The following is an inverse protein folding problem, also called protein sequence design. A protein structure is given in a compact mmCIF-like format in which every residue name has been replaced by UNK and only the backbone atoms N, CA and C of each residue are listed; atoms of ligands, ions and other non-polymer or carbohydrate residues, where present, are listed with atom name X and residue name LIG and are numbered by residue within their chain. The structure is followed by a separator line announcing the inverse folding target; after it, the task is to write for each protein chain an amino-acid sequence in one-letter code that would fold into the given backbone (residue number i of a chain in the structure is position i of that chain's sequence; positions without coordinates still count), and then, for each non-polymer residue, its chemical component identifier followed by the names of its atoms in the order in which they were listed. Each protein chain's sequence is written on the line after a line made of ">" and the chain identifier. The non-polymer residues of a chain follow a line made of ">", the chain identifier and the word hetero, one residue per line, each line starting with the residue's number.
data_IF_802162175812
#
_entry.id   IF_802162175812
#
_cell.length_a   1.000
_cell.length_b   1.000
_cell.length_c   1.000
_cell.angle_alpha   90.00
_cell.angle_beta   90.00
_cell.angle_gamma   90.00
#
_symmetry.space_group_name_H-M   'P 1'
#
loop_
_entity.id
_entity.type
_entity.pdbx_description
1 polymer ?
#
# COMPACT_ATOMS: atom_id res chain seq x y z
N UNK A 1 24.31 15.64 -2.74
CA UNK A 1 23.28 15.83 -2.74
C UNK A 1 22.52 14.25 -2.98
N UNK A 2 21.65 14.04 -1.19
CA UNK A 2 21.18 13.01 -1.10
C UNK A 2 19.92 13.00 -0.09
N UNK A 3 19.22 14.09 0.21
CA UNK A 3 18.36 14.19 1.54
C UNK A 3 17.32 14.02 0.91
N UNK A 4 16.74 13.97 0.16
CA UNK A 4 15.91 13.00 -0.45
C UNK A 4 15.85 11.36 0.30
N UNK A 5 16.74 10.90 -0.10
CA UNK A 5 16.85 9.27 -0.33
C UNK A 5 17.04 9.39 1.32
N UNK A 6 17.86 9.66 2.05
CA UNK A 6 18.03 9.70 3.75
C UNK A 6 16.78 10.23 3.92
N UNK A 7 16.35 10.96 3.70
CA UNK A 7 14.93 11.33 4.90
C UNK A 7 14.17 10.19 4.69
N UNK A 8 14.01 9.58 3.24
CA UNK A 8 13.15 7.85 2.70
C UNK A 8 14.11 7.19 3.53
N UNK A 9 15.03 6.85 3.98
CA UNK A 9 15.54 5.76 4.39
C UNK A 9 15.15 5.73 6.63
N UNK A 10 15.67 6.92 6.41
CA UNK A 10 15.05 7.64 7.85
C UNK A 10 13.67 7.14 8.39
N UNK A 11 12.66 7.51 7.65
CA UNK A 11 11.13 6.99 7.86
C UNK A 11 10.95 5.48 7.73
N UNK A 12 11.46 4.78 6.59
CA UNK A 12 11.82 3.02 6.77
C UNK A 12 12.54 2.78 8.02
N UNK A 13 12.92 3.19 8.51
CA UNK A 13 13.83 2.69 9.63
C UNK A 13 12.85 2.99 10.87
N UNK A 14 12.18 4.08 10.84
CA UNK A 14 11.45 4.64 12.40
C UNK A 14 10.35 3.15 12.32
N UNK A 15 9.53 2.74 10.58
CA UNK A 15 8.73 2.19 10.81
C UNK A 15 8.60 0.89 11.03
N UNK A 16 10.35 0.07 10.54
CA UNK A 16 10.69 -1.08 11.01
C UNK A 16 11.09 -1.05 13.07
N UNK A 17 11.46 -0.01 13.35
CA UNK A 17 11.70 0.23 14.78
C UNK A 17 10.01 0.02 15.51
N UNK A 18 9.10 -0.05 14.85
CA UNK A 18 7.84 -0.21 15.63
C UNK A 18 6.81 -1.81 15.44
N UNK A 19 7.76 -2.09 14.09
CA UNK A 19 6.98 -3.12 13.86
C UNK A 19 7.98 -4.43 14.55
N UNK A 20 9.19 -4.32 14.71
CA UNK A 20 9.62 -5.17 15.19
C UNK A 20 9.35 -5.77 16.85
N UNK A 21 9.19 -7.02 16.77
CA UNK A 21 8.99 -7.39 18.34
C UNK A 21 10.08 -8.04 19.19
N UNK A 22 11.10 -8.57 17.90
CA UNK A 22 12.49 -9.04 18.45
C UNK A 22 13.61 -8.28 16.95
N UNK A 23 14.64 -8.07 18.14
CA UNK A 23 15.83 -7.98 16.94
C UNK A 23 15.83 -8.35 15.88
N UNK A 24 15.21 -10.03 15.88
CA UNK A 24 15.81 -11.16 14.44
C UNK A 24 14.62 -10.93 13.53
N UNK A 25 13.51 -10.41 14.00
CA UNK A 25 12.53 -10.31 12.97
C UNK A 25 12.94 -8.98 11.82
N UNK A 26 13.44 -7.90 12.16
CA UNK A 26 13.57 -6.81 11.12
C UNK A 26 13.95 -7.38 9.82
N UNK A 27 13.57 -8.79 9.31
CA UNK A 27 13.91 -8.73 7.91
C UNK A 27 12.89 -9.46 7.44
N UNK A 28 12.02 -9.65 8.19
CA UNK A 28 10.36 -10.26 7.60
C UNK A 28 9.36 -8.46 8.07
N UNK A 29 10.05 -7.82 8.81
CA UNK A 29 8.94 -6.66 8.66
C UNK A 29 9.43 -5.82 7.81
N UNK A 30 10.07 -5.95 7.26
CA UNK A 30 11.05 -4.85 6.06
C UNK A 30 10.21 -4.64 5.40
N UNK A 31 9.63 -6.11 4.57
CA UNK A 31 8.95 -6.07 3.37
C UNK A 31 7.20 -5.20 3.67
N UNK A 32 6.78 -5.17 5.03
CA UNK A 32 5.37 -4.74 5.36
C UNK A 32 6.02 -3.54 5.53
N UNK A 33 7.12 -3.09 6.10
CA UNK A 33 7.23 -1.83 6.29
C UNK A 33 7.54 -0.87 5.17
N UNK A 34 8.09 -1.41 4.04
CA UNK A 34 8.27 -0.85 2.70
C UNK A 34 6.91 -0.92 1.86
N UNK A 35 5.99 -1.54 1.94
CA UNK A 35 4.88 -1.22 1.57
C UNK A 35 4.04 -0.55 2.15
N UNK A 36 3.64 -0.52 3.38
CA UNK A 36 3.05 0.48 4.33
C UNK A 36 4.26 2.08 3.98
N UNK A 37 5.41 2.05 3.96
CA UNK A 37 5.86 3.55 2.97
C UNK A 37 5.07 3.44 1.82
N UNK A 38 5.06 2.81 0.60
CA UNK A 38 4.93 3.33 -0.62
C UNK A 38 3.28 3.34 -0.94
N UNK A 39 2.52 2.63 -0.12
CA UNK A 39 1.09 2.93 0.08
C UNK A 39 0.27 3.98 0.81
N UNK A 40 0.72 4.50 2.19
CA UNK A 40 0.52 5.40 2.55
C UNK A 40 0.98 6.76 2.11
N UNK A 41 -0.68 7.82 2.26
CA UNK A 41 0.02 8.96 1.70
C UNK A 41 0.72 9.99 2.73
N UNK A 42 1.68 10.72 2.12
CA UNK A 42 3.06 11.46 2.58
C UNK A 42 2.76 12.83 2.82
N UNK A 43 2.64 13.47 4.24
CA UNK A 43 2.02 14.39 4.98
C UNK A 43 2.77 16.00 3.81
N UNK A 44 3.83 15.44 3.63
CA UNK A 44 4.75 16.40 2.64
C UNK A 44 4.40 16.61 1.43
N UNK A 45 4.16 15.58 0.68
CA UNK A 45 3.56 15.85 -0.79
C UNK A 45 1.73 15.83 -1.05
N UNK A 46 0.88 15.26 0.08
CA UNK A 46 -0.29 14.66 0.05
C UNK A 46 -0.49 13.68 -1.25
N UNK A 47 0.28 12.38 -1.58
CA UNK A 47 0.47 11.57 -2.19
C UNK A 47 1.16 10.33 -1.84
N UNK A 48 0.49 9.28 -2.26
CA UNK A 48 1.31 8.30 -1.72
C UNK A 48 2.53 7.91 -2.42
N UNK A 49 3.44 7.41 -1.74
CA UNK A 49 5.16 7.31 -3.10
C UNK A 49 4.86 6.44 -4.34
N UNK A 50 3.98 5.47 -4.24
CA UNK A 50 3.25 4.67 -5.41
C UNK A 50 3.05 5.67 -6.41
N UNK A 51 2.04 6.44 -5.81
CA UNK A 51 0.82 7.04 -6.83
C UNK A 51 2.26 8.08 -7.42
N UNK A 52 3.12 8.65 -7.28
CA UNK A 52 4.48 9.29 -7.76
C UNK A 52 4.99 8.92 -8.47
N UNK A 53 5.34 7.59 -8.42
CA UNK A 53 5.99 6.57 -9.26
C UNK A 53 5.39 6.71 -10.75
N UNK A 54 4.53 6.02 -10.28
CA UNK A 54 3.32 5.13 -11.30
C UNK A 54 2.25 6.06 -12.12
N UNK A 55 1.96 7.53 -11.26
CA UNK A 55 1.17 8.22 -11.90
C UNK A 55 -0.59 7.48 -11.82
N UNK A 56 -0.48 6.50 -10.88
CA UNK A 56 -1.91 6.02 -10.72
C UNK A 56 -1.86 5.87 -8.71
N UNK A 57 -3.14 5.67 -8.53
CA UNK A 57 -3.21 5.04 -6.15
C UNK A 57 -2.92 3.52 -7.02
N UNK A 58 -3.05 2.99 -5.52
CA UNK A 58 -2.48 1.61 -5.29
C UNK A 58 -3.78 0.73 -5.46
N UNK A 59 -4.10 0.07 -5.81
CA UNK A 59 -4.86 -1.18 -5.83
C UNK A 59 -4.73 -2.05 -4.89
N UNK A 60 -5.34 -2.06 -3.79
CA UNK A 60 -4.65 -3.23 -2.38
C UNK A 60 -5.29 -4.19 -2.59
N UNK A 61 -4.47 -5.49 -2.58
CA UNK A 61 -4.90 -6.53 -2.60
C UNK A 61 -6.57 -7.34 -2.06
N UNK A 62 -6.88 -6.22 -1.12
CA UNK A 62 -8.29 -6.18 -0.18
C UNK A 62 -9.07 -5.65 -1.01
N UNK A 63 -8.79 -4.78 -1.50
CA UNK A 63 -9.85 -4.49 -2.68
C UNK A 63 -10.00 -5.06 -4.02
N UNK A 64 -9.23 -6.49 -4.49
CA UNK A 64 -9.21 -6.64 -5.44
C UNK A 64 -10.20 -8.32 -4.93
N UNK A 65 -9.80 -8.65 -3.58
CA UNK A 65 -10.37 -10.29 -2.85
C UNK A 65 -12.14 -9.45 -2.58
N UNK A 66 -11.84 -8.39 -1.82
CA UNK A 66 -13.03 -7.61 -1.46
C UNK A 66 -13.18 -6.68 -2.82
N UNK A 67 -13.87 -6.96 -3.80
CA UNK A 67 -13.99 -5.95 -5.49
C UNK A 67 -14.57 -4.76 -4.77
N UNK A 68 -13.86 -3.81 -4.23
CA UNK A 68 -13.75 -2.23 -4.24
C UNK A 68 -14.42 -1.63 -5.42
N UNK A 69 -15.46 -0.41 -4.87
CA UNK A 69 -16.22 0.16 -6.29
C UNK A 69 -15.22 0.54 -7.38
N UNK A 70 -14.23 0.53 -7.03
CA UNK A 70 -13.03 1.14 -7.98
C UNK A 70 -12.68 0.02 -8.60
N UNK A 71 -12.38 -0.87 -8.31
CA UNK A 71 -12.24 -2.70 -9.29
C UNK A 71 -13.15 -3.03 -10.05
N UNK A 72 -14.92 -2.44 -9.21
CA UNK A 72 -15.95 -3.09 -9.90
C UNK A 72 -16.02 -1.99 -10.70
N UNK A 73 -15.72 -0.92 -11.13
CA UNK A 73 -16.05 0.37 -11.96
C UNK A 73 -14.78 -0.01 -13.48
N UNK A 74 -13.31 -0.37 -13.17
CA UNK A 74 -12.89 -1.25 -13.87
C UNK A 74 -12.79 -2.19 -14.33
N UNK A 75 -13.37 -2.97 -13.98
CA UNK A 75 -13.93 -4.46 -14.57
C UNK A 75 -15.28 -4.19 -15.48
N UNK A 76 -16.09 -2.73 -15.30
CA UNK A 76 -17.66 -2.75 -15.74
C UNK A 76 -18.22 -4.02 -15.40
N UNK A 77 -18.43 -4.35 -13.57
CA UNK A 77 -19.42 -4.96 -13.08
C UNK A 77 -20.14 -4.32 -12.48
N UNK A 78 -21.54 -4.70 -12.69
CA UNK A 78 -22.12 -4.09 -11.21
C UNK A 78 -22.15 -5.03 -10.28
N UNK A 79 -22.53 -4.38 -8.95
CA UNK A 79 -22.31 -4.84 -7.70
C UNK A 79 -23.37 -5.89 -7.45
N UNK A 80 -24.26 -5.72 -8.03
CA UNK A 80 -25.32 -6.76 -7.78
C UNK A 80 -25.02 -8.01 -8.38
N UNK A 81 -24.69 -8.36 -9.69
CA UNK A 81 -23.68 -9.54 -10.55
C UNK A 81 -22.50 -9.72 -9.85
N UNK A 82 -21.89 -8.97 -9.50
CA UNK A 82 -21.13 -9.57 -8.74
C UNK A 82 -21.50 -10.34 -7.30
N UNK A 83 -22.09 -9.72 -6.59
CA UNK A 83 -22.72 -10.48 -5.57
C UNK A 83 -23.16 -11.80 -5.62
N UNK A 84 -24.01 -12.15 -6.85
CA UNK A 84 -24.39 -13.08 -7.63
C UNK A 84 -23.49 -14.31 -7.77
N UNK A 85 -22.61 -13.75 -8.31
CA UNK A 85 -21.37 -14.98 -8.48
C UNK A 85 -20.77 -15.35 -7.10
N UNK A 86 -20.78 -14.45 -6.51
CA UNK A 86 -20.17 -15.17 -4.70
C UNK A 86 -20.79 -15.83 -4.32
N UNK A 87 -22.27 -16.03 -4.39
CA UNK A 87 -23.30 -17.21 -3.86
C UNK A 87 -23.93 -18.16 -4.49
N UNK A 88 -23.27 -18.37 -5.48
CA UNK A 88 -23.09 -19.99 -6.59
C UNK A 88 -22.05 -20.47 -6.32
#
# INVERSE_FOLDING_TARGET
>A
MNGAVEAAIKNIKRIIEKMIITYKDWHEMLLFALHGYRTLVRTSTGATPFSLVYGMEVVLPLEVEIPSLRVLMEAKLDEAEWIRGRYE
#
